data_IF_087858032052
#
_entry.id   IF_087858032052
#
_cell.length_a   1.000
_cell.length_b   1.000
_cell.length_c   1.000
_cell.angle_alpha   90.00
_cell.angle_beta   90.00
_cell.angle_gamma   90.00
#
_symmetry.space_group_name_H-M   'P 1'
#
loop_
_entity.id
_entity.type
_entity.pdbx_description
1 polymer ?
#
# COMPACT_ATOMS: atom_id res chain seq x y z
N UNK A 1 -19.50 -47.99 -17.53
CA UNK A 1 -18.85 -49.07 -17.94
C UNK A 1 -18.84 -49.35 -19.55
N UNK A 2 -17.84 -49.57 -20.27
CA UNK A 2 -16.34 -49.64 -19.50
C UNK A 2 -15.27 -48.79 -19.62
N UNK A 3 -14.35 -48.34 -19.00
CA UNK A 3 -12.56 -49.65 -19.60
C UNK A 3 -11.86 -48.70 -20.44
N UNK A 4 -10.67 -48.38 -20.05
CA UNK A 4 -9.41 -49.11 -19.32
C UNK A 4 -8.54 -47.56 -19.44
N UNK A 5 -7.52 -47.41 -18.06
CA UNK A 5 -6.80 -48.24 -17.53
C UNK A 5 -5.52 -48.12 -18.63
N UNK A 6 -4.25 -47.40 -18.60
CA UNK A 6 -3.82 -47.36 -18.01
C UNK A 6 -1.96 -48.27 -18.17
N UNK A 7 -1.06 -47.71 -17.76
CA UNK A 7 0.42 -48.63 -17.43
C UNK A 7 0.96 -49.28 -18.47
N UNK A 8 2.22 -48.54 -18.66
CA UNK A 8 3.28 -49.56 -18.19
C UNK A 8 4.37 -48.54 -18.96
N UNK A 9 5.75 -47.71 -18.85
CA UNK A 9 6.60 -48.22 -17.38
C UNK A 9 7.76 -49.32 -18.42
N UNK A 10 9.12 -48.68 -18.08
CA UNK A 10 10.23 -49.02 -17.94
C UNK A 10 10.96 -49.70 -18.99
N UNK A 11 12.52 -49.25 -18.62
CA UNK A 11 13.47 -49.92 -19.00
C UNK A 11 14.25 -49.87 -20.26
N UNK A 12 15.44 -48.79 -20.40
CA UNK A 12 16.93 -49.32 -21.32
C UNK A 12 17.26 -49.86 -19.67
N UNK A 13 18.51 -50.74 -20.16
CA UNK A 13 20.15 -50.55 -20.19
C UNK A 13 20.84 -51.67 -21.03
N UNK A 14 21.58 -50.67 -20.96
CA UNK A 14 22.98 -50.80 -21.27
C UNK A 14 23.45 -52.58 -22.00
N UNK A 15 24.91 -52.24 -22.71
CA UNK A 15 25.48 -52.06 -23.82
C UNK A 15 26.19 -53.35 -24.06
N UNK A 16 26.66 -53.72 -25.25
CA UNK A 16 27.92 -54.90 -25.84
C UNK A 16 28.63 -54.24 -26.84
N UNK A 17 30.06 -54.16 -26.56
CA UNK A 17 31.23 -53.98 -27.17
C UNK A 17 31.13 -55.11 -28.78
N UNK A 18 32.33 -54.19 -29.39
CA UNK A 18 32.53 -55.02 -30.35
C UNK A 18 34.15 -54.24 -30.93
N UNK A 19 35.23 -54.22 -30.40
CA UNK A 19 36.42 -54.95 -30.73
C UNK A 19 37.04 -54.65 -31.88
N UNK A 20 38.73 -54.14 -31.72
CA UNK A 20 39.62 -54.59 -32.71
C UNK A 20 39.75 -54.05 -33.71
N UNK A 21 40.81 -52.84 -34.05
CA UNK A 21 41.24 -52.88 -35.16
C UNK A 21 42.91 -52.43 -35.10
N UNK A 22 43.94 -53.65 -35.43
CA UNK A 22 45.39 -53.19 -34.94
C UNK A 22 45.95 -52.53 -36.17
N UNK A 23 47.53 -52.01 -36.10
CA UNK A 23 47.94 -51.52 -36.55
C UNK A 23 49.66 -50.67 -35.95
N UNK A 24 50.33 -51.51 -35.43
CA UNK A 24 51.84 -51.19 -35.35
C UNK A 24 52.65 -51.25 -36.39
N UNK A 25 53.80 -49.88 -35.88
CA UNK A 25 55.02 -50.42 -36.02
C UNK A 25 55.63 -48.69 -35.60
N UNK A 26 57.05 -48.70 -35.45
CA UNK A 26 58.01 -49.04 -34.05
C UNK A 26 58.84 -47.19 -33.93
N UNK A 27 59.47 -47.88 -32.73
CA UNK A 27 60.41 -46.81 -31.50
C UNK A 27 61.42 -46.07 -32.28
N UNK A 28 61.64 -44.64 -31.74
CA UNK A 28 62.97 -44.19 -31.64
C UNK A 28 62.46 -43.52 -30.43
N UNK A 29 64.12 -43.30 -29.44
CA UNK A 29 63.78 -42.52 -28.37
C UNK A 29 64.77 -41.48 -28.24
N UNK A 30 65.18 -40.87 -27.02
CA UNK A 30 65.43 -38.85 -26.76
C UNK A 30 66.62 -38.33 -26.72
N UNK A 31 67.17 -36.89 -26.38
CA UNK A 31 66.23 -36.35 -24.80
C UNK A 31 66.34 -35.12 -24.72
N UNK A 32 65.64 -34.80 -23.95
CA UNK A 32 65.98 -33.73 -22.49
C UNK A 32 65.84 -32.09 -23.04
N UNK A 33 64.87 -31.68 -22.56
CA UNK A 33 64.90 -30.02 -21.54
C UNK A 33 63.86 -29.45 -21.61
N UNK A 34 64.03 -29.39 -20.12
CA UNK A 34 63.66 -27.99 -19.07
C UNK A 34 61.90 -27.35 -19.10
N UNK A 35 61.77 -27.53 -16.96
CA UNK A 35 60.46 -27.12 -16.76
C UNK A 35 60.25 -26.08 -16.90
N UNK A 36 58.90 -25.07 -16.99
CA UNK A 36 58.60 -24.25 -16.11
C UNK A 36 57.41 -24.22 -15.72
N UNK A 37 57.35 -24.67 -14.27
CA UNK A 37 56.45 -23.94 -13.23
C UNK A 37 55.20 -23.52 -13.34
N UNK A 38 54.00 -23.82 -12.85
CA UNK A 38 52.87 -22.84 -13.60
C UNK A 38 52.53 -21.67 -13.05
N UNK A 39 51.79 -21.00 -14.33
CA UNK A 39 51.26 -20.06 -13.86
C UNK A 39 50.53 -19.82 -15.35
N UNK A 40 49.51 -20.34 -15.57
CA UNK A 40 48.48 -20.69 -16.48
C UNK A 40 47.34 -20.97 -16.87
N UNK A 41 46.61 -21.45 -14.94
CA UNK A 41 46.16 -22.16 -14.79
C UNK A 41 44.96 -21.55 -13.91
N UNK A 42 45.34 -20.12 -13.06
CA UNK A 42 44.90 -19.16 -12.05
C UNK A 42 44.11 -18.12 -13.01
N UNK A 43 44.82 -17.67 -14.18
CA UNK A 43 44.10 -16.19 -14.68
C UNK A 43 42.78 -16.28 -15.27
N UNK A 44 42.24 -17.80 -15.80
CA UNK A 44 41.51 -18.11 -16.37
C UNK A 44 39.92 -17.80 -15.62
N UNK A 45 40.27 -18.80 -14.32
CA UNK A 45 39.43 -18.86 -13.47
C UNK A 45 39.30 -17.18 -12.52
N UNK A 46 40.22 -16.80 -12.45
CA UNK A 46 40.28 -14.97 -11.80
C UNK A 46 39.34 -14.46 -12.35
N UNK A 47 39.43 -14.47 -13.96
CA UNK A 47 38.86 -13.54 -14.64
C UNK A 47 37.60 -13.80 -14.65
N UNK A 48 36.79 -15.10 -14.84
CA UNK A 48 35.61 -15.75 -14.84
C UNK A 48 35.16 -15.18 -13.36
N UNK A 49 35.64 -15.32 -12.33
CA UNK A 49 35.25 -15.11 -10.73
C UNK A 49 34.89 -13.56 -10.63
N UNK A 50 35.81 -12.58 -11.17
CA UNK A 50 35.42 -11.17 -11.04
C UNK A 50 34.74 -10.71 -11.81
N UNK A 51 34.19 -11.41 -12.93
CA UNK A 51 33.06 -11.03 -13.95
C UNK A 51 31.72 -11.62 -13.38
N UNK A 52 31.42 -12.36 -12.72
CA UNK A 52 30.43 -13.10 -12.00
C UNK A 52 30.26 -12.47 -11.00
N UNK A 53 31.12 -11.77 -10.02
CA UNK A 53 31.02 -10.89 -8.98
C UNK A 53 30.44 -9.70 -9.47
N UNK A 54 31.03 -9.16 -10.64
CA UNK A 54 30.61 -7.91 -10.66
C UNK A 54 28.84 -7.95 -11.76
N UNK A 55 28.94 -9.30 -11.98
CA UNK A 55 27.06 -9.05 -12.57
C UNK A 55 26.23 -9.26 -11.32
N UNK A 56 26.89 -10.08 -10.12
CA UNK A 56 26.12 -10.89 -8.60
C UNK A 56 25.75 -9.15 -8.31
N UNK A 57 26.73 -8.35 -8.14
CA UNK A 57 26.73 -7.11 -7.01
C UNK A 57 25.54 -6.16 -8.21
N UNK A 58 26.15 -6.20 -9.56
CA UNK A 58 24.89 -5.47 -9.96
C UNK A 58 23.59 -5.81 -10.31
N UNK A 59 23.28 -7.05 -10.16
CA UNK A 59 22.03 -7.61 -9.91
C UNK A 59 21.73 -7.59 -8.56
N UNK A 60 22.35 -7.31 -7.83
CA UNK A 60 21.60 -7.26 -6.06
C UNK A 60 21.31 -5.61 -5.97
N UNK A 61 22.03 -4.47 -6.95
CA UNK A 61 21.77 -3.54 -6.43
C UNK A 61 20.73 -3.17 -7.53
N UNK A 62 20.46 -3.70 -8.54
CA UNK A 62 19.00 -3.79 -9.28
C UNK A 62 17.31 -4.53 -8.40
N UNK A 63 18.11 -5.47 -7.88
CA UNK A 63 17.08 -5.97 -6.85
C UNK A 63 16.78 -5.35 -5.62
N UNK A 64 17.88 -4.47 -5.08
CA UNK A 64 17.55 -3.68 -4.14
C UNK A 64 16.56 -2.48 -4.03
N UNK A 65 16.95 -1.88 -5.17
CA UNK A 65 16.48 -0.84 -6.23
C UNK A 65 14.83 -0.91 -6.47
N UNK A 66 14.69 -2.11 -6.96
CA UNK A 66 13.80 -2.52 -7.40
C UNK A 66 12.38 -2.83 -5.91
N UNK A 67 13.12 -3.35 -5.10
CA UNK A 67 12.36 -3.56 -3.83
C UNK A 67 12.13 -2.56 -3.05
N UNK A 68 12.87 -1.40 -2.86
CA UNK A 68 13.07 -0.50 -2.58
C UNK A 68 11.61 0.79 -3.06
N UNK A 69 11.70 0.82 -4.17
CA UNK A 69 10.83 1.02 -5.19
C UNK A 69 9.06 0.51 -4.48
N UNK A 70 9.08 -0.76 -4.37
CA UNK A 70 8.17 -1.11 -4.59
C UNK A 70 7.80 -1.43 -2.77
N UNK A 71 8.05 -1.30 -2.02
CA UNK A 71 8.19 -0.84 -0.43
C UNK A 71 7.23 0.52 -0.52
N UNK A 72 8.03 1.45 -0.81
CA UNK A 72 8.16 3.16 -1.26
C UNK A 72 6.66 2.98 -1.28
N UNK A 73 6.07 2.75 -2.80
CA UNK A 73 4.74 2.82 -3.23
C UNK A 73 3.69 2.17 -2.42
N UNK A 74 4.15 0.91 -1.49
CA UNK A 74 2.99 0.14 -0.61
C UNK A 74 3.10 1.05 0.60
N UNK A 75 3.95 1.90 0.94
CA UNK A 75 3.60 3.11 2.20
C UNK A 75 3.11 4.14 1.67
N UNK A 76 3.38 4.72 0.46
CA UNK A 76 2.34 6.07 0.19
C UNK A 76 0.86 4.73 -0.15
N UNK A 77 0.27 4.15 -0.23
CA UNK A 77 -0.90 3.76 -0.68
C UNK A 77 -0.97 3.48 0.26
N UNK A 78 -0.73 2.86 1.64
CA UNK A 78 -1.11 2.46 3.19
C UNK A 78 -1.21 3.71 4.19
N UNK A 79 -1.07 4.89 3.78
CA UNK A 79 -0.60 6.33 4.62
C UNK A 79 -2.07 6.81 4.65
N UNK A 80 -2.79 6.84 3.59
CA UNK A 80 -4.49 7.16 3.60
C UNK A 80 -5.28 6.06 4.69
N UNK A 81 -5.34 4.85 4.63
CA UNK A 81 -6.08 4.31 5.40
C UNK A 81 -5.94 4.44 7.20
N UNK A 82 -4.40 4.39 7.42
CA UNK A 82 -4.21 4.81 8.47
C UNK A 82 -4.15 6.29 8.93
N UNK A 83 -4.64 7.22 8.43
CA UNK A 83 -4.59 8.46 8.38
C UNK A 83 -5.94 8.57 8.68
N UNK A 84 -6.71 7.70 7.98
CA UNK A 84 -8.35 7.41 7.96
C UNK A 84 -8.69 7.49 9.32
N UNK A 85 -8.28 5.91 9.97
CA UNK A 85 -8.55 5.29 10.93
C UNK A 85 -8.50 6.54 12.62
N UNK A 86 -7.13 6.81 12.18
CA UNK A 86 -6.97 8.15 12.87
C UNK A 86 -8.08 9.50 13.07
N UNK A 87 -8.63 9.66 12.04
CA UNK A 87 -9.73 11.07 11.76
C UNK A 87 -11.00 10.71 12.40
N UNK A 88 -11.42 8.92 11.93
CA UNK A 88 -12.46 8.05 12.31
C UNK A 88 -12.38 8.48 14.18
N UNK A 89 -11.12 8.10 14.65
CA UNK A 89 -11.20 7.48 16.00
C UNK A 89 -11.51 9.31 16.82
N UNK A 90 -11.63 10.51 16.23
CA UNK A 90 -11.21 11.61 16.77
C UNK A 90 -12.74 12.03 16.21
N UNK A 91 -13.81 11.76 15.43
CA UNK A 91 -15.00 11.68 15.06
C UNK A 91 -15.84 10.91 15.81
N UNK A 92 -15.08 9.88 16.18
CA UNK A 92 -16.22 8.85 17.14
C UNK A 92 -16.46 9.55 18.32
N UNK A 93 -15.25 10.13 19.15
CA UNK A 93 -14.93 10.56 20.35
C UNK A 93 -15.91 11.96 19.98
N UNK A 94 -15.92 12.74 18.82
CA UNK A 94 -16.87 13.73 19.20
C UNK A 94 -18.43 13.17 19.34
N UNK A 95 -18.63 12.98 18.82
CA UNK A 95 -19.79 11.75 18.74
C UNK A 95 -20.62 11.24 19.80
N UNK A 96 -19.67 10.95 20.90
CA UNK A 96 -19.75 10.28 22.24
C UNK A 96 -20.09 11.68 23.07
N UNK A 97 -19.53 12.66 22.51
CA UNK A 97 -19.51 14.40 23.54
C UNK A 97 -21.55 14.69 23.69
N UNK A 98 -21.96 14.52 22.68
CA UNK A 98 -23.33 14.42 23.32
C UNK A 98 -24.02 13.68 24.42
N UNK A 99 -23.58 12.28 24.86
CA UNK A 99 -23.81 11.81 25.75
C UNK A 99 -23.09 12.19 26.86
N UNK A 100 -21.94 12.76 27.19
CA UNK A 100 -21.00 12.89 27.51
C UNK A 100 -21.34 14.51 28.21
N UNK A 101 -21.48 15.35 27.74
CA UNK A 101 -21.97 16.65 27.75
C UNK A 101 -23.26 16.73 28.88
N UNK A 102 -24.21 15.58 28.91
CA UNK A 102 -24.95 15.80 30.27
C UNK A 102 -24.81 15.85 31.04
N UNK A 103 -23.35 14.97 31.68
CA UNK A 103 -23.18 14.68 33.37
C UNK A 103 -22.14 16.05 33.71
N UNK A 104 -21.67 17.15 32.52
CA UNK A 104 -20.99 18.03 33.15
C UNK A 104 -21.90 19.42 33.53
N UNK A 105 -21.12 19.89 34.03
CA UNK A 105 -21.79 21.47 34.73
C UNK A 105 -21.14 22.19 34.60
N UNK A 106 -21.56 24.27 34.84
CA UNK A 106 -20.99 25.23 34.99
C UNK A 106 -19.52 25.13 33.99
N UNK A 107 -18.90 25.53 34.61
CA UNK A 107 -17.38 26.35 33.99
C UNK A 107 -16.87 24.91 32.74
N UNK A 108 -16.96 23.84 33.67
CA UNK A 108 -16.48 22.42 32.81
C UNK A 108 -17.17 22.26 31.69
N UNK A 109 -18.41 22.47 31.50
CA UNK A 109 -19.12 21.99 30.33
C UNK A 109 -19.17 23.64 29.54
N UNK A 110 -18.55 24.21 29.81
CA UNK A 110 -18.63 25.88 28.87
C UNK A 110 -16.74 25.04 28.00
N UNK A 111 -15.86 24.93 28.64
CA UNK A 111 -14.76 25.07 28.57
C UNK A 111 -14.48 23.33 27.55
N UNK A 112 -15.44 22.20 27.48
CA UNK A 112 -15.40 21.30 27.14
C UNK A 112 -16.43 21.39 25.44
N UNK A 113 -17.50 22.20 25.49
CA UNK A 113 -18.34 22.86 24.33
C UNK A 113 -17.50 23.27 23.56
N UNK A 114 -16.34 24.61 23.90
CA UNK A 114 -15.31 25.42 23.17
C UNK A 114 -14.48 23.98 22.76
N UNK A 115 -13.90 22.96 23.80
CA UNK A 115 -13.29 22.18 22.50
C UNK A 115 -13.78 20.94 21.65
N UNK A 116 -15.36 20.87 21.61
CA UNK A 116 -15.83 20.70 20.64
C UNK A 116 -16.43 21.14 19.51
N UNK A 117 -16.22 22.33 19.71
CA UNK A 117 -16.70 23.59 18.45
C UNK A 117 -15.49 23.40 17.85
N UNK A 118 -13.99 23.65 18.56
CA UNK A 118 -13.00 24.20 17.72
C UNK A 118 -12.29 22.83 17.36
N UNK A 119 -12.26 21.54 18.00
CA UNK A 119 -12.33 19.78 17.40
C UNK A 119 -12.84 19.74 15.90
N UNK A 120 -14.30 20.27 16.36
CA UNK A 120 -15.55 19.96 14.56
C UNK A 120 -14.58 20.58 13.76
N UNK A 121 -13.84 22.15 13.72
CA UNK A 121 -13.34 22.74 12.60
C UNK A 121 -12.08 22.09 12.31
N UNK A 122 -11.30 21.17 13.21
CA UNK A 122 -10.12 20.65 12.74
C UNK A 122 -10.39 19.36 12.23
N UNK A 123 -11.39 18.89 12.58
CA UNK A 123 -12.14 16.92 11.87
C UNK A 123 -12.24 17.86 10.67
N UNK A 124 -13.20 19.00 10.28
CA UNK A 124 -13.27 19.13 8.81
C UNK A 124 -12.01 19.52 7.60
N UNK A 125 -11.39 20.29 8.48
CA UNK A 125 -9.76 20.33 7.70
C UNK A 125 -9.07 18.94 7.42
N UNK A 126 -8.65 17.92 8.59
CA UNK A 126 -8.38 16.59 8.89
C UNK A 126 -8.88 15.74 7.83
N UNK A 127 -10.22 15.62 7.19
CA UNK A 127 -10.81 14.97 6.12
C UNK A 127 -10.33 15.69 4.87
N UNK A 128 -10.70 16.84 4.58
CA UNK A 128 -9.94 18.03 3.20
C UNK A 128 -8.61 17.34 3.23
N UNK A 129 -7.76 17.36 4.23
CA UNK A 129 -6.25 16.98 4.29
C UNK A 129 -6.24 15.54 3.60
N UNK A 130 -7.06 14.38 3.97
CA UNK A 130 -7.54 12.78 3.86
C UNK A 130 -7.80 13.11 2.74
N UNK A 131 -8.64 13.42 1.71
CA UNK A 131 -8.97 13.21 0.61
C UNK A 131 -7.71 14.10 -0.80
N UNK A 132 -7.52 15.15 -0.03
CA UNK A 132 -5.78 15.51 -0.80
C UNK A 132 -4.66 14.79 -0.25
N UNK A 133 -4.86 14.13 0.34
CA UNK A 133 -3.79 13.30 0.22
C UNK A 133 -4.21 11.82 -0.57
N UNK A 134 -5.09 11.19 -0.54
CA UNK A 134 -5.43 10.13 -1.29
C UNK A 134 -5.23 10.42 -2.98
N UNK A 135 -5.65 12.10 -3.36
CA UNK A 135 -5.27 12.10 -4.54
C UNK A 135 -3.76 12.34 -5.31
N UNK A 136 -3.10 13.10 -3.68
CA UNK A 136 -1.38 12.79 -4.22
C UNK A 136 -1.13 11.75 -4.06
N UNK A 137 -1.36 10.61 -3.11
CA UNK A 137 -0.27 9.19 -3.47
C UNK A 137 -1.00 8.41 -4.89
N UNK A 138 -1.97 8.81 -5.12
CA UNK A 138 -2.70 8.54 -7.02
C UNK A 138 -1.51 8.79 -7.73
N UNK A 139 -1.65 10.37 -7.59
CA UNK A 139 -0.90 11.23 -8.65
C UNK A 139 0.77 10.54 -8.44
N UNK A 140 1.48 10.61 -7.14
CA UNK A 140 2.71 10.24 -7.08
C UNK A 140 2.76 9.03 -7.91
N UNK A 141 2.20 8.06 -7.31
CA UNK A 141 2.04 6.67 -8.16
C UNK A 141 2.31 6.35 -9.54
N UNK A 142 1.22 6.83 -10.16
CA UNK A 142 1.07 7.38 -11.58
C UNK A 142 2.27 7.94 -12.00
N UNK A 143 3.23 8.91 -11.52
CA UNK A 143 4.28 9.10 -11.89
C UNK A 143 5.48 8.65 -12.01
N UNK A 144 5.87 7.68 -10.55
CA UNK A 144 6.49 6.67 -10.32
C UNK A 144 6.07 5.88 -11.83
N UNK A 145 5.02 5.29 -12.09
CA UNK A 145 4.61 4.45 -12.88
C UNK A 145 4.86 4.98 -14.57
N UNK A 146 5.68 5.92 -14.64
CA UNK A 146 5.41 6.52 -15.73
C UNK A 146 4.48 6.67 -16.65
N UNK A 147 3.47 7.29 -15.99
CA UNK A 147 2.04 7.64 -16.71
C UNK A 147 1.99 9.34 -16.91
N UNK A 148 1.61 9.52 -17.65
CA UNK A 148 1.25 11.21 -17.82
C UNK A 148 0.10 11.02 -17.05
N UNK A 149 0.44 13.18 -16.09
CA UNK A 149 -0.90 13.31 -15.48
C UNK A 149 -2.13 13.34 -16.19
N UNK A 150 -3.52 12.95 -16.00
CA UNK A 150 -4.49 12.99 -16.82
C UNK A 150 -5.69 13.23 -16.20
N UNK A 151 -7.01 14.04 -16.67
CA UNK A 151 -8.34 14.24 -15.68
C UNK A 151 -8.43 13.31 -15.06
N UNK A 152 -8.37 11.74 -15.99
CA UNK A 152 -8.73 10.41 -14.97
C UNK A 152 -7.93 10.40 -13.88
N UNK A 153 -7.12 10.89 -13.37
CA UNK A 153 -6.57 11.18 -12.03
C UNK A 153 -7.47 11.44 -10.93
N UNK A 154 -8.29 12.43 -11.48
CA UNK A 154 -9.00 13.15 -11.03
C UNK A 154 -10.60 12.85 -10.53
N UNK A 155 -10.93 11.77 -11.49
CA UNK A 155 -12.26 11.04 -11.54
C UNK A 155 -11.54 9.93 -10.28
N UNK A 156 -12.62 10.10 -9.08
CA UNK A 156 -12.94 8.55 -8.24
C UNK A 156 -13.13 7.47 -9.31
N UNK A 157 -12.63 6.48 -10.06
CA UNK A 157 -13.00 5.68 -10.50
C UNK A 157 -13.74 4.81 -10.33
N UNK A 158 -13.90 4.30 -8.33
CA UNK A 158 -14.48 3.20 -7.70
C UNK A 158 -15.47 4.02 -6.81
N UNK A 159 -16.55 3.23 -6.33
CA UNK A 159 -17.16 3.71 -5.15
C UNK A 159 -16.84 4.26 -3.68
N UNK A 160 -15.92 3.71 -3.26
CA UNK A 160 -15.11 4.16 -2.45
C UNK A 160 -14.97 5.75 -2.24
N UNK A 161 -14.10 6.27 -3.47
CA UNK A 161 -13.90 7.67 -4.02
C UNK A 161 -15.29 8.63 -3.96
N UNK A 162 -16.13 7.90 -4.75
CA UNK A 162 -17.53 8.54 -4.86
C UNK A 162 -18.06 9.12 -3.19
N UNK A 163 -18.06 8.01 -2.58
CA UNK A 163 -18.24 7.96 -1.34
C UNK A 163 -17.82 8.73 -0.01
N UNK A 164 -16.15 8.72 -0.72
CA UNK A 164 -15.27 9.63 -0.15
C UNK A 164 -15.74 11.53 -0.30
N UNK A 165 -16.21 11.86 -1.45
CA UNK A 165 -16.74 13.29 -1.69
C UNK A 165 -18.27 13.21 -0.94
N UNK A 166 -18.82 12.38 -0.98
CA UNK A 166 -19.79 12.35 -0.67
C UNK A 166 -20.26 12.82 1.04
N UNK A 167 -19.14 11.96 2.07
CA UNK A 167 -18.60 12.13 3.18
C UNK A 167 -18.15 13.49 3.31
N UNK A 168 -17.28 14.09 2.22
CA UNK A 168 -17.07 15.60 2.55
C UNK A 168 -18.16 16.46 2.35
N UNK A 169 -19.04 16.54 1.31
CA UNK A 169 -19.98 17.37 1.47
C UNK A 169 -20.93 17.27 2.84
N UNK A 170 -21.09 15.73 3.43
CA UNK A 170 -22.12 15.81 4.37
C UNK A 170 -21.10 16.41 5.80
N UNK A 171 -19.92 16.23 5.74
CA UNK A 171 -19.21 16.86 6.49
C UNK A 171 -19.00 18.33 6.49
N UNK A 172 -19.17 18.82 6.01
CA UNK A 172 -19.23 20.38 5.72
C UNK A 172 -20.63 20.85 6.05
N UNK A 173 -21.57 20.60 5.39
CA UNK A 173 -22.93 20.15 6.38
C UNK A 173 -23.06 20.30 7.59
N UNK A 174 -22.42 19.31 8.24
CA UNK A 174 -22.48 18.88 9.44
C UNK A 174 -21.60 19.92 10.81
N UNK A 175 -20.49 20.54 9.95
CA UNK A 175 -20.03 21.80 10.67
C UNK A 175 -20.42 22.72 10.43
N UNK A 176 -21.33 22.97 9.05
CA UNK A 176 -22.29 24.83 9.05
C UNK A 176 -23.49 24.28 10.36
N UNK A 177 -23.96 23.12 10.12
CA UNK A 177 -25.04 22.95 11.57
C UNK A 177 -24.54 23.57 12.91
N UNK A 178 -23.40 22.65 13.32
CA UNK A 178 -22.97 22.75 14.34
C UNK A 178 -21.97 24.54 14.69
N UNK A 179 -21.18 25.25 13.16
CA UNK A 179 -21.19 26.74 13.61
C UNK A 179 -22.92 27.51 13.66
N UNK A 180 -23.72 27.35 12.65
CA UNK A 180 -24.98 27.79 13.27
C UNK A 180 -25.90 27.44 15.00
N UNK A 181 -25.24 26.18 15.21
CA UNK A 181 -25.69 26.14 16.28
C UNK A 181 -25.13 26.95 17.70
N UNK A 182 -23.80 26.65 17.63
CA UNK A 182 -22.65 28.04 18.12
C UNK A 182 -23.90 29.19 17.87
N UNK A 183 -23.89 30.34 16.63
CA UNK A 183 -23.79 31.22 16.87
C UNK A 183 -25.27 31.43 17.30
N UNK A 184 -26.16 30.78 16.98
CA UNK A 184 -27.72 31.39 17.92
C UNK A 184 -27.48 30.85 19.22
N UNK A 185 -26.90 30.37 19.65
CA UNK A 185 -26.66 30.13 20.93
C UNK A 185 -25.95 31.52 21.68
N UNK A 186 -25.19 31.95 21.15
CA UNK A 186 -24.37 33.18 21.54
C UNK A 186 -25.36 34.26 21.62
N UNK A 187 -26.66 34.56 20.03
CA UNK A 187 -27.41 35.11 20.36
C UNK A 187 -28.74 35.30 21.03
N UNK A 188 -28.72 33.74 22.14
CA UNK A 188 -29.69 33.77 22.97
C UNK A 188 -30.88 33.48 22.18
N UNK A 189 -30.87 32.82 20.73
CA UNK A 189 -31.99 32.69 20.10
C UNK A 189 -32.36 31.03 20.10
N UNK A 190 -33.32 30.44 19.20
CA UNK A 190 -33.82 29.30 19.88
C UNK A 190 -32.79 27.95 19.12
N UNK A 191 -31.59 27.53 19.78
CA UNK A 191 -31.38 26.69 18.74
C UNK A 191 -31.29 25.06 18.64
N UNK A 192 -32.09 24.97 18.91
CA UNK A 192 -32.45 22.74 20.30
C UNK A 192 -32.62 22.72 18.56
N UNK A 193 -33.33 23.22 17.38
CA UNK A 193 -33.49 22.43 16.22
C UNK A 193 -32.67 22.11 15.31
N UNK A 194 -31.57 22.66 15.50
CA UNK A 194 -30.42 22.94 14.43
C UNK A 194 -29.54 21.99 15.10
N UNK A 195 -29.22 22.11 16.74
CA UNK A 195 -28.74 21.25 17.32
C UNK A 195 -28.39 19.94 17.03
N UNK A 196 -30.05 19.65 17.18
CA UNK A 196 -30.54 18.02 17.02
C UNK A 196 -30.24 17.40 15.42
N UNK A 197 -30.63 18.40 14.71
CA UNK A 197 -30.27 18.04 13.32
C UNK A 197 -28.57 17.69 13.08
N UNK A 198 -27.94 18.69 13.70
CA UNK A 198 -26.36 17.94 14.04
C UNK A 198 -26.02 17.06 14.35
N UNK A 199 -26.87 16.77 15.52
CA UNK A 199 -26.56 15.25 16.18
C UNK A 199 -27.54 14.44 15.22
N UNK A 200 -28.68 14.07 14.63
CA UNK A 200 -28.97 13.14 13.45
C UNK A 200 -27.88 13.06 12.03
N UNK A 201 -27.24 14.00 11.52
CA UNK A 201 -26.36 14.24 11.04
C UNK A 201 -25.07 13.53 11.42
N UNK A 202 -24.74 13.95 12.46
CA UNK A 202 -23.39 12.67 12.89
C UNK A 202 -23.34 11.60 12.87
N UNK A 203 -25.07 11.15 13.25
CA UNK A 203 -25.25 9.53 13.67
C UNK A 203 -24.91 9.29 12.06
N UNK A 204 -25.88 9.80 10.74
CA UNK A 204 -25.83 9.04 9.60
C UNK A 204 -24.61 8.87 9.11
N UNK A 205 -23.52 9.84 9.51
CA UNK A 205 -22.22 10.08 8.81
C UNK A 205 -21.40 9.10 9.88
N UNK A 206 -21.80 8.91 10.90
CA UNK A 206 -20.99 7.19 11.72
C UNK A 206 -21.21 6.18 10.93
N UNK A 207 -22.55 5.68 10.56
CA UNK A 207 -23.04 4.56 9.59
C UNK A 207 -21.98 4.16 8.29
N UNK A 208 -21.87 5.70 7.67
CA UNK A 208 -21.50 5.88 6.26
C UNK A 208 -19.92 5.92 6.13
N UNK A 209 -19.51 6.18 6.92
CA UNK A 209 -18.11 6.17 7.75
C UNK A 209 -17.51 4.86 7.78
N UNK A 210 -18.38 4.14 8.99
CA UNK A 210 -18.11 2.43 8.67
C UNK A 210 -17.78 1.49 7.41
N UNK A 211 -18.88 2.04 6.41
CA UNK A 211 -19.24 1.65 5.17
C UNK A 211 -18.32 2.02 4.01
N UNK A 212 -17.74 3.50 4.26
CA UNK A 212 -16.82 3.92 3.43
C UNK A 212 -15.48 3.10 3.83
N UNK A 213 -15.21 2.96 5.09
CA UNK A 213 -14.00 2.65 5.76
C UNK A 213 -14.14 1.09 5.15
N UNK A 214 -15.04 -0.01 5.07
CA UNK A 214 -14.90 -1.07 4.57
C UNK A 214 -14.59 -1.23 3.23
N UNK A 215 -15.67 -0.64 2.38
CA UNK A 215 -15.14 -0.43 1.23
C UNK A 215 -13.76 0.28 0.14
N UNK A 216 -13.25 0.91 1.02
CA UNK A 216 -12.27 0.91 0.80
C UNK A 216 -10.70 -0.13 1.46
N UNK A 217 -11.46 -0.45 2.25
CA UNK A 217 -10.45 -2.17 2.74
C UNK A 217 -10.66 -3.12 1.97
N UNK A 218 -11.95 -3.59 0.79
CA UNK A 218 -11.83 -4.21 0.36
C UNK A 218 -11.20 -4.22 -1.11
N UNK A 219 -11.20 -2.57 -1.43
CA UNK A 219 -10.59 -1.53 -3.08
C UNK A 219 -8.64 -2.37 -2.44
N UNK A 220 -8.15 -1.89 -1.31
CA UNK A 220 -7.00 -2.25 -0.96
C UNK A 220 -6.86 -3.35 -0.94
N UNK A 221 -7.56 -4.62 -1.03
CA UNK A 221 -7.39 -6.34 -1.57
C UNK A 221 -7.43 -6.58 -2.84
N UNK A 222 -8.36 -5.35 -3.74
CA UNK A 222 -8.19 -5.69 -5.15
C UNK A 222 -6.70 -5.33 -5.75
N UNK A 223 -6.12 -3.68 -5.25
CA UNK A 223 -4.85 -3.65 -5.46
C UNK A 223 -3.86 -4.56 -5.19
N UNK A 224 -3.74 -4.71 -3.68
CA UNK A 224 -2.69 -5.45 -3.27
C UNK A 224 -2.58 -7.17 -3.87
#
# INVERSE_FOLDING_TARGET
MPSASASHACAAPHPRLLSAGEGRTPAGIPPSRITPTGLAHDLHTSRHRLTSQGVKERTQDLVDGAVAMEVMRTAILLLHPFAALLVIRIFMKQREWRAASRQLKGAERAESLSHHESTGTRVLLMVIGLIALAFAAKATTAILGGESLSIEILEPGHFHGWVGLLGLTLMIYLWRLGSRTRDLKSAGERFAKTRDLHGRVADVMAVLIVIHAFLGFLYLLQIL
#
